data_IF_769185584611
#
_entry.id   IF_769185584611
#
_cell.length_a   1.000
_cell.length_b   1.000
_cell.length_c   1.000
_cell.angle_alpha   90.00
_cell.angle_beta   90.00
_cell.angle_gamma   90.00
#
_symmetry.space_group_name_H-M   'P 1'
#
loop_
_entity.id
_entity.type
_entity.pdbx_description
1 polymer ?
#
# COMPACT_ATOMS: atom_id res chain seq x y z
N UNK A 1 0.62 -11.67 -15.64
CA UNK A 1 -0.38 -11.31 -14.70
C UNK A 1 -0.93 -10.58 -15.57
N UNK A 2 -2.37 -10.24 -15.16
CA UNK A 2 -3.79 -9.23 -15.30
C UNK A 2 -3.88 -9.00 -13.97
N UNK A 3 -3.43 -7.72 -13.04
CA UNK A 3 -3.98 -7.67 -11.74
C UNK A 3 -5.22 -6.64 -12.17
N UNK A 4 -5.95 -6.74 -11.28
CA UNK A 4 -6.99 -5.89 -11.37
C UNK A 4 -6.54 -4.47 -10.60
N UNK A 5 -5.66 -4.32 -9.88
CA UNK A 5 -5.34 -2.84 -9.16
C UNK A 5 -4.16 -2.98 -9.12
N UNK A 6 -3.63 -1.34 -8.86
CA UNK A 6 -2.10 -1.28 -8.42
C UNK A 6 -1.74 0.00 -7.30
N UNK A 7 -1.05 -0.27 -6.02
CA UNK A 7 -0.67 0.10 -4.92
C UNK A 7 0.31 0.81 -4.94
N UNK A 8 0.51 2.27 -5.03
CA UNK A 8 1.60 2.78 -5.00
C UNK A 8 1.89 3.96 -3.75
N UNK A 9 3.03 3.61 -3.27
CA UNK A 9 3.68 4.83 -2.60
C UNK A 9 3.33 6.19 -2.93
N UNK A 10 2.77 7.11 -2.32
CA UNK A 10 2.92 8.90 -3.01
C UNK A 10 3.92 9.21 -2.66
N UNK A 11 4.84 10.06 -3.54
CA UNK A 11 6.24 10.51 -3.53
C UNK A 11 6.44 12.03 -3.07
N UNK A 12 7.01 12.05 -2.10
CA UNK A 12 7.03 13.44 -1.34
C UNK A 12 8.54 14.48 -1.93
N UNK A 13 8.47 15.73 -2.56
CA UNK A 13 9.91 16.21 -2.92
C UNK A 13 10.72 16.91 -1.90
N UNK A 14 10.43 16.31 -0.90
CA UNK A 14 11.34 16.74 0.63
C UNK A 14 12.85 16.90 0.98
N UNK A 15 13.32 15.66 0.48
CA UNK A 15 15.04 15.31 0.55
C UNK A 15 15.87 15.64 -0.09
N UNK A 16 15.52 15.24 -1.34
CA UNK A 16 16.79 15.70 -2.85
C UNK A 16 16.10 15.59 -3.51
N UNK A 17 16.02 16.96 -4.65
CA UNK A 17 15.16 17.15 -5.29
C UNK A 17 15.48 16.01 -6.75
N UNK A 18 17.26 16.18 -6.96
CA UNK A 18 17.75 14.74 -7.73
C UNK A 18 16.66 13.49 -7.70
N UNK A 19 16.63 12.87 -6.25
CA UNK A 19 16.38 11.69 -6.23
C UNK A 19 14.73 11.52 -6.33
N UNK A 20 14.27 12.63 -5.56
CA UNK A 20 12.77 12.54 -5.86
C UNK A 20 12.40 12.95 -7.32
N UNK A 21 13.27 13.18 -8.31
CA UNK A 21 12.48 13.72 -9.79
C UNK A 21 13.10 11.86 -10.16
N UNK A 22 14.30 11.31 -9.77
CA UNK A 22 13.87 9.90 -10.67
C UNK A 22 13.32 8.96 -9.90
N UNK A 23 12.56 8.86 -8.53
CA UNK A 23 11.58 8.34 -8.01
C UNK A 23 10.59 8.85 -8.76
N UNK A 24 10.15 10.12 -9.29
CA UNK A 24 8.80 10.59 -9.77
C UNK A 24 8.47 9.81 -10.81
N UNK A 25 9.73 10.19 -11.89
CA UNK A 25 9.89 9.61 -13.41
C UNK A 25 9.25 8.15 -13.27
N UNK A 26 10.21 7.24 -12.11
CA UNK A 26 9.74 5.43 -12.46
C UNK A 26 8.23 5.52 -11.77
N UNK A 27 8.03 6.07 -10.74
CA UNK A 27 6.87 5.79 -10.56
C UNK A 27 5.48 6.36 -11.45
N UNK A 28 5.90 7.42 -12.47
CA UNK A 28 4.89 8.13 -13.32
C UNK A 28 4.68 6.63 -14.30
N UNK A 29 6.23 6.51 -15.24
CA UNK A 29 5.83 5.22 -16.00
C UNK A 29 4.92 4.20 -15.46
N UNK A 30 5.42 3.89 -13.80
CA UNK A 30 4.29 2.70 -13.71
C UNK A 30 2.76 2.84 -13.56
N UNK A 31 2.39 4.21 -13.47
CA UNK A 31 1.15 4.70 -13.14
C UNK A 31 0.66 4.94 -14.55
N UNK A 32 1.43 5.40 -15.19
CA UNK A 32 0.40 5.53 -16.49
C UNK A 32 0.48 3.93 -17.43
N UNK A 33 1.57 3.20 -16.83
CA UNK A 33 1.21 1.81 -17.58
C UNK A 33 0.35 0.82 -17.15
N UNK A 34 0.01 1.07 -15.37
CA UNK A 34 -1.13 0.60 -15.27
C UNK A 34 -2.62 1.11 -15.75
N UNK A 35 -2.76 2.07 -16.00
CA UNK A 35 -4.13 2.52 -16.23
C UNK A 35 -4.04 2.65 -17.42
N UNK A 36 -2.82 2.33 -18.89
CA UNK A 36 -2.94 1.91 -20.24
C UNK A 36 -3.91 0.49 -19.78
N UNK A 37 -3.34 -0.10 -18.97
CA UNK A 37 -3.48 -1.78 -18.46
C UNK A 37 -5.31 -1.86 -18.51
N UNK A 38 -5.47 -0.42 -17.85
CA UNK A 38 -6.85 -0.68 -17.27
C UNK A 38 -7.48 -1.33 -15.74
N UNK A 39 -6.02 -1.34 -15.47
CA UNK A 39 -6.18 -1.18 -13.99
C UNK A 39 -6.47 -0.46 -12.91
N UNK A 40 -7.23 -0.58 -11.76
CA UNK A 40 -7.18 0.64 -10.78
C UNK A 40 -6.32 0.70 -10.44
N UNK A 41 -5.79 1.82 -9.78
CA UNK A 41 -4.47 2.79 -9.21
C UNK A 41 -4.98 3.29 -7.93
N UNK A 42 -4.24 3.11 -6.85
CA UNK A 42 -4.66 3.71 -5.39
C UNK A 42 -3.32 3.96 -5.56
N UNK A 43 -3.07 5.10 -4.77
CA UNK A 43 -1.73 5.95 -4.39
C UNK A 43 -1.85 6.45 -2.47
N UNK A 44 -1.40 6.10 -1.95
CA UNK A 44 -0.95 5.95 -0.30
C UNK A 44 0.32 6.82 0.09
N UNK A 45 0.20 7.67 0.89
CA UNK A 45 1.10 8.13 1.51
C UNK A 45 2.08 7.25 2.99
N UNK A 46 3.12 7.44 3.13
CA UNK A 46 3.50 6.63 4.52
C UNK A 46 2.57 6.72 5.47
N UNK A 47 1.75 7.56 5.96
CA UNK A 47 0.99 8.10 7.13
C UNK A 47 -0.20 6.88 6.79
N UNK A 48 -0.44 7.39 5.59
CA UNK A 48 -2.27 6.38 5.17
C UNK A 48 -1.48 4.87 5.61
N UNK A 49 -0.20 4.36 4.97
CA UNK A 49 0.15 3.31 5.48
C UNK A 49 -0.07 2.76 6.49
N UNK A 50 1.23 3.37 7.69
CA UNK A 50 1.05 3.24 9.00
C UNK A 50 -0.56 3.19 9.60
N UNK A 51 -1.28 4.28 9.37
CA UNK A 51 -2.64 3.92 10.03
C UNK A 51 -3.79 3.08 9.42
N UNK A 52 -3.52 2.43 8.31
CA UNK A 52 -4.23 1.38 7.73
C UNK A 52 -3.40 -0.11 8.40
N UNK A 53 -2.13 0.10 8.83
CA UNK A 53 -1.72 -1.33 9.01
C UNK A 53 -1.92 -1.42 10.23
N UNK A 54 -0.60 -0.58 11.07
CA UNK A 54 -0.48 -0.42 12.70
C UNK A 54 -1.84 0.32 13.64
N UNK A 55 -2.40 1.16 12.96
CA UNK A 55 -3.39 1.97 13.79
C UNK A 55 -3.57 2.96 14.29
N UNK A 56 -2.20 3.34 14.12
CA UNK A 56 -1.32 5.28 14.19
C UNK A 56 -0.42 5.47 13.32
N UNK A 57 -0.31 6.73 13.09
CA UNK A 57 0.73 7.47 12.26
C UNK A 57 2.08 7.08 12.81
N UNK A 58 2.43 7.10 14.03
CA UNK A 58 3.64 6.81 14.77
C UNK A 58 4.71 6.06 14.47
N UNK A 59 3.78 4.70 13.95
CA UNK A 59 4.02 3.08 13.72
C UNK A 59 6.00 3.44 13.55
N UNK A 60 6.13 2.59 13.72
CA UNK A 60 7.95 2.65 13.19
C UNK A 60 7.56 1.58 12.30
N UNK A 61 8.87 1.41 11.14
CA UNK A 61 9.01 0.40 10.36
C UNK A 61 8.94 -1.18 10.85
N UNK A 62 9.17 -1.56 12.25
CA UNK A 62 9.58 -2.75 12.46
C UNK A 62 7.95 -2.97 12.93
N UNK A 63 7.44 -2.03 13.61
CA UNK A 63 5.34 -2.31 13.67
C UNK A 63 5.03 -2.50 12.54
N UNK A 64 5.51 -1.72 11.84
CA UNK A 64 4.62 -2.08 10.35
C UNK A 64 4.63 -3.51 9.43
N UNK A 65 6.44 -3.83 10.09
CA UNK A 65 6.40 -4.78 9.43
C UNK A 65 6.10 -6.45 10.10
N UNK A 66 5.91 -6.23 11.22
CA UNK A 66 5.41 -7.34 12.48
C UNK A 66 3.84 -7.11 11.87
N UNK A 67 3.15 -6.12 11.78
CA UNK A 67 1.54 -6.54 11.90
C UNK A 67 1.65 -6.86 10.21
N UNK A 68 2.25 -6.65 9.09
CA UNK A 68 2.29 -7.34 8.15
C UNK A 68 2.34 -8.72 8.24
N UNK A 69 3.59 -9.46 8.60
CA UNK A 69 3.64 -11.02 9.39
C UNK A 69 2.39 -11.23 10.00
N UNK A 70 1.91 -10.71 10.76
CA UNK A 70 0.59 -10.96 11.19
C UNK A 70 -0.29 -11.08 10.50
N UNK A 71 -1.10 -10.21 9.47
CA UNK A 71 -1.47 -10.75 8.63
C UNK A 71 -1.82 -11.71 7.65
N UNK A 72 -0.48 -11.95 6.93
CA UNK A 72 -0.34 -12.62 6.11
C UNK A 72 0.24 -14.14 6.72
N UNK A 73 0.18 -14.18 7.74
CA UNK A 73 0.05 -15.24 8.50
C UNK A 73 1.62 -16.14 8.57
N UNK A 74 3.24 -15.28 8.58
CA UNK A 74 4.23 -15.60 7.69
C UNK A 74 4.77 -15.98 9.63
N UNK A 75 5.95 -17.10 8.91
CA UNK A 75 6.58 -17.38 10.26
C UNK A 75 7.91 -16.07 10.52
N UNK A 76 8.26 -15.22 9.61
CA UNK A 76 9.13 -13.99 10.00
C UNK A 76 8.61 -12.98 9.06
N UNK A 77 9.02 -11.78 9.21
CA UNK A 77 8.93 -10.64 8.42
C UNK A 77 9.37 -10.78 6.83
N UNK A 78 8.60 -10.35 6.30
CA UNK A 78 8.81 -10.36 4.68
C UNK A 78 10.35 -9.87 4.79
N UNK A 79 11.37 -10.24 3.64
CA UNK A 79 12.56 -9.89 3.36
C UNK A 79 12.94 -9.78 1.91
N UNK A 80 13.31 -8.84 1.34
CA UNK A 80 14.14 -7.50 1.73
C UNK A 80 13.28 -6.88 3.13
N UNK A 81 13.28 -5.46 3.37
CA UNK A 81 12.66 -4.13 3.63
C UNK A 81 11.41 -3.89 2.85
N UNK A 82 12.09 -3.76 1.35
CA UNK A 82 10.85 -3.21 0.24
C UNK A 82 9.76 -3.94 0.22
N UNK A 83 10.26 -5.29 0.12
CA UNK A 83 9.21 -6.66 0.29
C UNK A 83 7.58 -6.27 1.15
N UNK A 84 8.24 -5.89 2.47
CA UNK A 84 7.79 -5.49 3.22
C UNK A 84 6.50 -3.96 2.77
N UNK A 85 7.55 -3.76 2.58
CA UNK A 85 6.84 -1.79 2.42
C UNK A 85 5.76 -2.18 1.30
N UNK A 86 5.90 -3.51 -0.27
CA UNK A 86 5.10 -3.79 -1.18
C UNK A 86 3.90 -4.93 -0.51
N UNK A 87 4.26 -4.78 0.53
CA UNK A 87 2.91 -5.42 0.92
C UNK A 87 2.04 -5.17 1.71
N UNK A 88 2.69 -3.97 2.66
CA UNK A 88 1.89 -2.95 3.08
C UNK A 88 0.83 -2.00 2.48
N UNK A 89 1.60 -1.91 1.09
CA UNK A 89 0.49 -0.96 0.12
C UNK A 89 -0.62 -1.76 -0.21
N UNK A 90 -0.25 -3.25 -0.23
CA UNK A 90 -1.34 -4.41 -0.80
C UNK A 90 -2.33 -4.39 0.11
N UNK A 91 -2.04 -4.52 1.21
CA UNK A 91 -2.67 -4.99 2.56
C UNK A 91 -4.00 -3.59 2.89
N UNK A 92 -2.63 -1.98 2.30
CA UNK A 92 -4.18 -1.04 2.42
C UNK A 92 -5.49 -1.27 1.56
N UNK A 93 -4.58 -1.34 0.37
CA UNK A 93 -5.69 -1.39 -1.03
C UNK A 93 -7.30 -2.02 -0.28
N UNK A 94 -6.60 -3.50 -0.57
CA UNK A 94 -7.70 -4.47 0.95
C UNK A 94 -8.53 -4.23 1.48
N UNK A 95 -8.13 -3.50 2.41
CA UNK A 95 -8.78 -3.24 3.20
C UNK A 95 -9.37 -1.76 2.70
N UNK A 96 -9.15 -0.97 2.05
CA UNK A 96 -10.17 -0.05 1.48
C UNK A 96 -10.92 -0.04 -0.07
N UNK A 97 -10.95 -1.32 -0.47
CA UNK A 97 -11.53 -1.65 -1.64
C UNK A 97 -12.41 -1.41 -1.54
N UNK A 98 -13.29 -1.44 -2.75
CA UNK A 98 -14.10 -1.08 -2.79
C UNK A 98 -15.28 -2.30 -2.84
N UNK A 99 -14.74 -3.17 -3.15
CA UNK A 99 -15.20 -5.12 -2.70
C UNK A 99 -15.42 -4.79 -1.01
N UNK A 100 -14.09 -4.81 -0.44
CA UNK A 100 -13.83 -5.17 0.86
C UNK A 100 -14.98 -4.08 1.54
N UNK A 101 -15.53 -2.69 1.49
CA UNK A 101 -16.17 -2.05 1.63
C UNK A 101 -17.70 -2.34 1.36
N UNK A 102 -18.26 -3.04 0.42
CA UNK A 102 -19.54 -3.78 0.20
C UNK A 102 -19.66 -4.88 0.92
N UNK A 103 -18.94 -5.45 1.66
CA UNK A 103 -18.93 -6.59 2.01
C UNK A 103 -19.05 -6.68 3.78
N UNK A 104 -18.70 -5.18 4.07
CA UNK A 104 -19.00 -4.86 5.46
C UNK A 104 -19.89 -4.31 5.51
N UNK A 105 -20.46 -2.86 4.40
CA UNK A 105 -21.56 -3.29 4.49
C UNK A 105 -22.49 -4.13 4.95
N UNK A 106 -22.50 -4.96 4.09
CA UNK A 106 -23.56 -6.35 4.16
C UNK A 106 -23.60 -6.68 5.20
N UNK A 107 -22.52 -6.96 5.62
CA UNK A 107 -22.45 -7.31 6.92
C UNK A 107 -22.56 -6.73 8.24
N UNK A 108 -22.70 -5.43 8.53
CA UNK A 108 -22.43 -4.25 9.62
C UNK A 108 -23.82 -4.45 9.44
N UNK A 109 -24.53 -4.27 8.37
CA UNK A 109 -26.12 -3.70 8.24
C UNK A 109 -26.65 -4.93 9.31
N UNK A 110 -25.99 -6.04 9.93
CA UNK A 110 -26.73 -6.49 10.55
C UNK A 110 -26.50 -6.35 12.11
N UNK A 111 -25.86 -5.81 12.31
CA UNK A 111 -25.66 -5.38 13.98
C UNK A 111 -26.40 -4.88 15.10
#
# INVERSE_FOLDING_TARGET
FAPHAVAVEKVFFQVNVRTAMSVGQASGIALAEAARSGCTVAQYSPNEVKMSIAGFGGADKQQVQRMVQQRLGLSSPPRPADAADAAALALCYLASSPLTAAVQAALGGRA
#
